data_IF_698872392399
#
_entry.id   IF_698872392399
#
_cell.length_a   1.000
_cell.length_b   1.000
_cell.length_c   1.000
_cell.angle_alpha   90.00
_cell.angle_beta   90.00
_cell.angle_gamma   90.00
#
_symmetry.space_group_name_H-M   'P 1'
#
loop_
_entity.id
_entity.type
_entity.pdbx_description
1 polymer ?
#
# COMPACT_ATOMS: atom_id res chain seq x y z
N UNK A 1 8.84 27.62 -19.86
CA UNK A 1 7.83 26.43 -20.73
C UNK A 1 6.35 26.68 -20.67
N UNK A 2 5.56 26.69 -21.29
CA UNK A 2 4.25 26.62 -20.89
C UNK A 2 3.78 25.25 -21.37
N UNK A 3 2.84 24.87 -20.12
CA UNK A 3 1.87 23.55 -20.37
C UNK A 3 0.17 24.03 -20.43
N UNK A 4 -0.34 23.26 -21.51
CA UNK A 4 -1.64 23.17 -21.52
C UNK A 4 -2.39 23.11 -20.35
N UNK A 5 -3.44 23.37 -20.08
CA UNK A 5 -4.42 23.37 -19.49
C UNK A 5 -5.70 22.01 -19.92
N UNK A 6 -5.74 20.67 -19.18
CA UNK A 6 -6.38 19.99 -19.56
C UNK A 6 -8.07 20.49 -19.16
N UNK A 7 -8.84 20.93 -19.61
CA UNK A 7 -10.31 20.82 -20.01
C UNK A 7 -11.23 19.53 -19.00
N UNK A 8 -12.02 20.23 -18.08
CA UNK A 8 -12.77 18.79 -17.79
C UNK A 8 -13.81 19.43 -18.23
N UNK A 9 -14.78 17.83 -18.77
CA UNK A 9 -16.17 17.83 -19.51
C UNK A 9 -16.91 17.11 -18.77
N UNK A 10 -17.30 17.99 -17.48
CA UNK A 10 -18.69 16.93 -16.75
C UNK A 10 -19.81 16.63 -17.71
N UNK A 11 -20.08 15.41 -17.69
CA UNK A 11 -21.22 14.77 -18.72
C UNK A 11 -22.39 13.76 -18.01
N UNK A 12 -23.42 14.48 -17.23
CA UNK A 12 -24.34 13.62 -16.47
C UNK A 12 -25.50 13.43 -17.28
N UNK A 13 -25.82 12.80 -17.25
CA UNK A 13 -27.14 12.13 -17.04
C UNK A 13 -28.27 11.05 -16.25
N UNK A 14 -29.24 11.69 -16.27
CA UNK A 14 -29.89 11.01 -15.39
C UNK A 14 -31.33 10.86 -15.81
N UNK A 15 -31.83 9.41 -15.25
CA UNK A 15 -33.02 9.43 -15.40
C UNK A 15 -33.89 8.51 -16.92
N UNK A 16 -34.04 7.47 -17.24
CA UNK A 16 -35.11 6.24 -16.44
C UNK A 16 -36.31 6.55 -17.75
N UNK A 17 -37.03 5.27 -17.70
CA UNK A 17 -38.26 4.32 -17.75
C UNK A 17 -38.35 3.72 -18.82
N UNK A 18 -38.95 2.47 -18.38
CA UNK A 18 -39.25 0.94 -19.06
C UNK A 18 -39.87 0.45 -18.41
N UNK A 19 -41.40 0.16 -18.64
CA UNK A 19 -42.40 -0.50 -17.81
C UNK A 19 -42.21 -2.10 -17.81
N UNK A 20 -42.76 -2.80 -16.87
CA UNK A 20 -43.57 -3.63 -17.07
C UNK A 20 -44.19 -4.43 -15.52
N UNK A 21 -45.75 -4.18 -15.82
CA UNK A 21 -46.83 -4.90 -15.02
C UNK A 21 -46.86 -6.46 -15.15
N UNK A 22 -46.56 -6.78 -13.69
CA UNK A 22 -46.97 -8.39 -14.06
C UNK A 22 -48.09 -8.49 -12.56
N UNK A 23 -48.96 -9.47 -12.82
CA UNK A 23 -50.08 -9.59 -11.85
C UNK A 23 -49.87 -10.35 -10.79
N UNK A 24 -50.92 -10.18 -9.82
CA UNK A 24 -50.69 -11.06 -8.74
C UNK A 24 -50.38 -12.76 -8.33
N UNK A 25 -49.58 -13.26 -7.74
CA UNK A 25 -49.80 -14.66 -7.82
C UNK A 25 -50.18 -15.49 -6.39
N UNK A 26 -51.29 -16.33 -6.19
CA UNK A 26 -51.62 -17.02 -5.06
C UNK A 26 -50.63 -17.56 -3.99
N UNK A 27 -50.57 -17.13 -2.80
CA UNK A 27 -49.74 -18.11 -1.72
C UNK A 27 -49.73 -19.26 -1.70
N UNK A 28 -48.49 -19.51 -1.83
CA UNK A 28 -48.05 -21.30 -1.82
C UNK A 28 -47.07 -21.21 -0.98
N UNK A 29 -47.41 -22.16 0.11
CA UNK A 29 -46.68 -22.75 1.30
C UNK A 29 -45.24 -23.10 0.86
N UNK A 30 -44.38 -22.68 1.72
CA UNK A 30 -42.85 -22.94 1.95
C UNK A 30 -42.07 -24.31 1.74
N UNK A 31 -41.31 -24.18 0.51
CA UNK A 31 -40.63 -25.25 0.33
C UNK A 31 -39.00 -24.50 0.67
N UNK A 32 -38.43 -25.98 1.40
CA UNK A 32 -37.03 -25.63 2.23
C UNK A 32 -36.32 -24.75 1.40
N UNK A 33 -35.79 -23.75 1.80
CA UNK A 33 -34.65 -22.81 1.10
C UNK A 33 -33.36 -23.47 0.87
N UNK A 34 -32.79 -23.74 0.40
CA UNK A 34 -31.27 -23.71 0.24
C UNK A 34 -30.48 -22.70 0.81
N UNK A 35 -29.80 -23.13 2.05
CA UNK A 35 -28.96 -22.18 2.72
C UNK A 35 -27.97 -21.27 1.45
N UNK A 36 -29.10 -20.22 1.99
CA UNK A 36 -28.18 -18.93 1.12
C UNK A 36 -27.06 -18.04 1.86
N UNK A 37 -26.49 -19.16 2.82
CA UNK A 37 -24.84 -18.53 3.12
C UNK A 37 -23.97 -17.90 1.76
N UNK A 38 -23.66 -17.00 2.02
CA UNK A 38 -22.70 -15.79 1.14
C UNK A 38 -21.81 -16.89 1.10
N UNK A 39 -20.69 -17.21 -0.17
CA UNK A 39 -19.21 -17.94 -0.01
C UNK A 39 -18.63 -17.37 0.76
N UNK A 40 -18.89 -18.35 1.86
CA UNK A 40 -17.56 -17.61 2.87
C UNK A 40 -15.93 -17.27 1.81
N UNK A 41 -15.84 -15.98 1.99
CA UNK A 41 -14.78 -15.67 1.08
C UNK A 41 -13.74 -16.03 1.71
N UNK A 42 -12.74 -16.94 1.42
CA UNK A 42 -11.60 -17.54 2.26
C UNK A 42 -10.51 -16.27 2.10
N UNK A 43 -10.42 -15.32 3.09
CA UNK A 43 -9.74 -14.69 3.50
C UNK A 43 -8.19 -15.03 3.04
N UNK A 44 -7.45 -14.58 1.87
CA UNK A 44 -6.17 -15.16 2.07
C UNK A 44 -5.43 -13.87 2.57
N UNK A 45 -4.66 -13.55 3.77
CA UNK A 45 -4.29 -13.14 4.39
C UNK A 45 -3.14 -11.93 3.38
N UNK A 46 -2.25 -13.00 2.78
CA UNK A 46 -1.16 -13.02 2.32
C UNK A 46 -1.72 -12.14 0.47
N UNK A 47 -2.46 -12.66 0.33
CA UNK A 47 -2.89 -12.05 -1.13
C UNK A 47 -4.10 -10.34 -0.98
N UNK A 48 -4.47 -10.26 0.52
CA UNK A 48 -5.09 -8.82 0.73
C UNK A 48 -4.10 -8.26 0.90
N UNK A 49 -2.86 -8.59 2.13
CA UNK A 49 -1.81 -7.60 2.15
C UNK A 49 -1.39 -6.75 0.97
N UNK A 50 -1.08 -8.08 -0.30
CA UNK A 50 -0.46 -7.24 -1.15
C UNK A 50 -1.24 -6.03 -1.79
N UNK A 51 -2.64 -6.54 -2.10
CA UNK A 51 -3.66 -6.12 -2.70
C UNK A 51 -3.78 -4.49 -2.46
N UNK A 52 -4.15 -4.46 -0.49
CA UNK A 52 -3.68 -3.08 0.17
C UNK A 52 -2.73 -2.25 0.26
N UNK A 53 -1.45 -2.82 -0.13
CA UNK A 53 0.08 -2.23 -0.28
C UNK A 53 -0.19 -1.81 -1.26
N UNK A 54 -0.99 -2.28 -2.87
CA UNK A 54 -1.24 -1.93 -3.67
C UNK A 54 -1.99 -0.57 -3.55
N UNK A 55 -3.09 -0.93 -3.30
CA UNK A 55 -4.36 0.47 -3.18
C UNK A 55 -3.44 1.68 -2.52
N UNK A 56 -2.84 1.55 -1.42
CA UNK A 56 -1.65 2.53 -0.64
C UNK A 56 -0.86 3.35 -1.64
N UNK A 57 -0.35 2.23 -2.96
CA UNK A 57 0.90 2.87 -3.59
C UNK A 57 -0.16 3.71 -5.03
N UNK A 58 -1.26 3.26 -4.88
CA UNK A 58 -2.48 3.91 -6.03
C UNK A 58 -2.27 5.24 -5.42
N UNK A 59 -2.87 5.62 -4.06
CA UNK A 59 -3.06 6.77 -3.24
C UNK A 59 -2.28 7.62 -3.34
N UNK A 60 -0.75 7.15 -2.78
CA UNK A 60 0.21 7.84 -2.87
C UNK A 60 0.51 9.06 -4.09
N UNK A 61 -0.03 8.64 -5.32
CA UNK A 61 0.21 9.09 -6.71
C UNK A 61 -0.64 9.80 -6.55
N UNK A 62 -1.83 9.92 -6.31
CA UNK A 62 -3.15 10.95 -6.35
C UNK A 62 -3.13 11.98 -5.13
N UNK A 63 -2.29 11.73 -4.53
CA UNK A 63 -2.03 12.48 -3.25
C UNK A 63 -2.63 11.96 -1.69
N UNK A 64 -2.59 12.00 -1.06
CA UNK A 64 -3.13 11.44 0.39
C UNK A 64 -2.65 12.66 1.88
N UNK A 65 -3.64 12.24 2.83
CA UNK A 65 -3.11 13.14 3.88
C UNK A 65 -2.73 11.97 4.81
N UNK A 66 -1.60 12.61 5.89
CA UNK A 66 -1.00 11.71 6.47
C UNK A 66 -1.63 10.94 7.52
N UNK A 67 -3.41 11.30 7.58
CA UNK A 67 -4.45 10.82 8.67
C UNK A 67 -4.78 9.64 7.86
N UNK A 68 -5.01 9.87 6.35
CA UNK A 68 -5.75 8.47 5.62
C UNK A 68 -4.49 7.66 5.68
N UNK A 69 -3.36 8.38 4.96
CA UNK A 69 -2.45 7.22 5.52
C UNK A 69 -1.98 6.50 6.43
N UNK A 70 -1.97 7.12 7.52
CA UNK A 70 -2.16 6.16 8.68
C UNK A 70 -3.00 5.09 9.00
N UNK A 71 -4.48 5.54 8.51
CA UNK A 71 -5.74 5.18 9.09
C UNK A 71 -5.34 3.76 8.43
N UNK A 72 -5.20 3.83 6.85
CA UNK A 72 -4.69 2.58 5.72
C UNK A 72 -3.65 1.36 6.26
N UNK A 73 -2.53 2.10 6.99
CA UNK A 73 -1.39 1.47 7.81
C UNK A 73 -1.86 0.41 9.10
N UNK A 74 -2.81 1.02 9.32
CA UNK A 74 -3.76 0.39 10.86
C UNK A 74 -3.98 -0.79 10.33
N UNK A 75 -5.17 -1.21 9.30
CA UNK A 75 -5.73 -1.92 8.57
C UNK A 75 -4.64 -2.85 8.16
N UNK A 76 -3.49 -2.13 7.31
CA UNK A 76 -2.60 -3.53 6.57
C UNK A 76 -1.98 -4.35 7.81
N UNK A 77 -1.54 -3.70 8.60
CA UNK A 77 -0.75 -4.17 10.03
C UNK A 77 -1.72 -5.85 10.77
N UNK A 78 -3.19 -5.48 10.70
CA UNK A 78 -3.79 -6.48 10.88
C UNK A 78 -3.73 -7.27 10.13
N UNK A 79 -3.23 -7.19 8.80
CA UNK A 79 -3.59 -8.07 8.19
C UNK A 79 -1.80 -8.59 7.80
N UNK A 80 -1.06 -8.26 7.92
CA UNK A 80 0.14 -8.34 7.67
C UNK A 80 0.79 -9.24 9.34
N UNK A 81 -0.31 -9.25 10.16
CA UNK A 81 0.24 -9.79 11.43
C UNK A 81 -0.16 -11.61 10.72
N UNK A 82 -1.25 -11.44 10.72
CA UNK A 82 -1.56 -12.56 10.08
C UNK A 82 -1.28 -13.48 8.74
N UNK A 83 -0.17 -12.86 8.27
CA UNK A 83 0.31 -13.37 6.97
C UNK A 83 0.90 -14.72 6.82
N UNK A 84 0.62 -15.82 6.36
CA UNK A 84 1.30 -16.86 5.96
C UNK A 84 1.90 -17.45 4.47
N UNK A 85 2.19 -18.46 4.27
CA UNK A 85 2.17 -18.56 2.96
C UNK A 85 3.92 -18.99 2.25
N UNK A 86 3.85 -18.58 0.75
CA UNK A 86 4.94 -19.08 0.33
C UNK A 86 5.73 -17.91 1.26
N UNK A 87 7.42 -18.09 1.77
CA UNK A 87 7.91 -17.43 2.47
C UNK A 87 8.91 -15.98 1.62
N UNK A 88 8.80 -16.32 0.66
CA UNK A 88 9.46 -14.53 -0.26
C UNK A 88 8.40 -13.82 -0.52
N UNK A 89 7.23 -14.17 -0.81
CA UNK A 89 5.81 -13.41 -0.38
C UNK A 89 5.87 -12.48 0.74
N UNK A 90 5.58 -13.62 1.41
CA UNK A 90 5.18 -13.01 3.26
C UNK A 90 6.89 -11.98 3.30
N UNK A 91 7.92 -12.60 3.39
CA UNK A 91 9.10 -11.23 3.68
C UNK A 91 9.00 -9.98 2.92
N UNK A 92 8.64 -10.15 1.58
CA UNK A 92 8.47 -9.51 1.07
C UNK A 92 7.28 -8.40 1.23
N UNK A 93 6.09 -8.60 1.67
CA UNK A 93 5.24 -7.87 2.28
C UNK A 93 5.52 -7.11 3.68
N UNK A 94 6.41 -7.99 4.46
CA UNK A 94 6.52 -7.82 5.67
C UNK A 94 7.38 -6.46 5.49
N UNK A 95 8.39 -6.46 4.62
CA UNK A 95 9.92 -5.59 4.26
C UNK A 95 8.81 -4.05 3.88
N UNK A 96 7.97 -4.36 2.87
CA UNK A 96 7.35 -2.97 2.17
C UNK A 96 6.55 -2.31 3.51
N UNK A 97 5.93 -3.21 4.23
CA UNK A 97 4.93 -2.37 5.39
C UNK A 97 6.03 -2.35 6.16
N UNK A 98 7.19 -2.75 6.66
CA UNK A 98 7.89 -1.57 7.52
C UNK A 98 8.40 -0.19 6.71
N UNK A 99 8.90 0.01 5.67
CA UNK A 99 9.19 1.16 4.57
C UNK A 99 7.89 2.00 4.62
N UNK A 100 6.86 1.42 4.68
CA UNK A 100 5.70 2.26 4.90
C UNK A 100 5.69 2.65 6.34
N UNK A 101 5.92 1.88 6.69
CA UNK A 101 6.23 2.42 8.58
C UNK A 101 7.01 3.35 8.99
N UNK A 102 8.25 3.78 8.91
CA UNK A 102 9.12 4.51 8.31
C UNK A 102 8.95 5.64 7.59
N UNK A 103 8.42 5.99 6.35
CA UNK A 103 7.60 6.65 6.11
C UNK A 103 6.52 7.40 6.68
N UNK A 104 5.64 6.87 7.54
CA UNK A 104 4.69 7.33 8.63
C UNK A 104 5.26 8.24 9.41
N UNK A 105 6.28 7.49 10.27
CA UNK A 105 7.55 7.99 11.30
C UNK A 105 7.33 9.54 11.04
N UNK A 106 8.64 9.24 9.78
CA UNK A 106 8.97 10.65 9.53
C UNK A 106 8.09 11.67 8.94
N UNK A 107 7.25 11.41 8.30
CA UNK A 107 5.91 12.39 8.01
C UNK A 107 5.38 13.01 9.37
N UNK A 108 5.22 12.34 10.03
CA UNK A 108 4.81 12.63 11.72
C UNK A 108 5.58 13.54 12.28
N UNK A 109 6.93 13.56 12.07
CA UNK A 109 7.63 14.72 12.32
C UNK A 109 7.55 15.99 12.50
N UNK A 110 6.88 16.64 10.84
CA UNK A 110 6.00 17.58 11.12
C UNK A 110 5.16 18.33 12.05
N UNK A 111 4.90 17.13 12.42
CA UNK A 111 3.86 17.72 13.80
C UNK A 111 4.09 17.75 15.26
N UNK A 112 6.11 18.17 14.77
CA UNK A 112 6.54 18.35 16.54
C UNK A 112 6.33 20.04 16.27
N UNK A 113 6.26 20.60 17.57
CA UNK A 113 5.99 21.91 17.78
C UNK A 113 7.56 22.51 17.92
N UNK A 114 8.34 23.34 17.00
CA UNK A 114 9.54 23.85 16.67
C UNK A 114 10.42 23.14 16.01
N UNK A 115 11.71 23.99 15.61
CA UNK A 115 12.55 23.80 14.51
C UNK A 115 12.89 22.36 14.69
N UNK A 116 13.96 22.68 16.03
CA UNK A 116 14.80 21.73 16.65
C UNK A 116 14.00 20.35 16.66
N UNK A 117 12.64 20.26 17.28
CA UNK A 117 12.00 18.87 18.22
C UNK A 117 12.22 18.25 16.23
N UNK A 118 11.53 18.91 15.38
CA UNK A 118 11.19 18.64 14.18
C UNK A 118 12.63 17.94 13.74
N UNK A 119 13.51 18.74 13.61
CA UNK A 119 14.63 18.09 13.06
C UNK A 119 15.23 16.60 14.34
N UNK A 120 15.52 16.49 15.44
CA UNK A 120 15.82 15.88 16.12
C UNK A 120 14.58 14.43 16.21
N UNK A 121 13.30 14.58 16.35
CA UNK A 121 12.40 13.63 15.72
C UNK A 121 12.71 12.93 14.30
N UNK A 122 12.88 13.43 12.94
CA UNK A 122 13.30 13.67 11.67
C UNK A 122 14.88 12.58 11.59
N UNK A 123 15.87 13.25 12.65
CA UNK A 123 16.89 12.37 12.89
C UNK A 123 16.80 11.05 13.46
N UNK A 124 16.30 10.58 14.02
CA UNK A 124 15.47 9.77 15.25
C UNK A 124 15.26 8.50 14.01
N UNK A 125 13.96 8.77 12.65
CA UNK A 125 13.40 8.35 12.43
C UNK A 125 14.55 8.11 11.12
N UNK A 126 15.34 8.48 10.78
CA UNK A 126 16.61 8.10 9.72
C UNK A 126 17.07 7.38 9.80
N UNK A 127 17.71 7.50 11.24
CA UNK A 127 18.10 6.09 11.90
C UNK A 127 17.90 4.67 11.02
N UNK A 128 16.75 4.73 11.54
CA UNK A 128 15.59 3.63 11.22
C UNK A 128 15.36 3.67 9.30
N UNK A 129 15.38 4.36 8.73
CA UNK A 129 15.53 4.41 6.97
C UNK A 129 16.60 4.09 6.47
N UNK A 130 18.05 4.32 7.47
CA UNK A 130 19.50 4.14 7.11
C UNK A 130 19.94 2.94 7.24
N UNK A 131 19.10 2.17 8.33
CA UNK A 131 19.52 1.21 8.61
C UNK A 131 18.44 0.00 7.47
N UNK A 132 17.72 0.47 7.04
CA UNK A 132 16.72 -0.55 6.16
C UNK A 132 16.97 -0.01 4.62
N UNK A 133 17.93 0.83 4.46
CA UNK A 133 17.92 1.75 3.37
C UNK A 133 19.36 2.48 2.92
N UNK A 134 20.25 1.58 2.95
CA UNK A 134 21.76 1.85 3.18
C UNK A 134 22.17 2.73 2.03
N UNK A 135 21.67 2.52 0.71
CA UNK A 135 21.63 3.68 -0.48
C UNK A 135 21.24 4.76 -0.07
N UNK A 136 20.30 5.08 0.60
CA UNK A 136 19.51 6.06 1.25
C UNK A 136 20.82 6.92 2.17
N UNK A 137 21.45 6.23 2.63
CA UNK A 137 21.96 6.95 3.69
C UNK A 137 23.27 7.34 3.19
N UNK A 138 24.14 6.78 1.57
CA UNK A 138 25.20 7.23 1.34
C UNK A 138 24.49 8.57 0.35
N UNK A 139 23.39 8.48 -0.43
CA UNK A 139 23.21 9.80 -0.83
C UNK A 139 22.92 10.94 -0.14
N UNK A 140 21.99 10.58 0.99
CA UNK A 140 22.13 11.53 2.23
C UNK A 140 23.73 12.34 2.54
N UNK A 141 24.81 11.64 2.65
CA UNK A 141 26.19 11.57 3.23
C UNK A 141 26.80 12.30 1.80
N UNK A 142 26.77 12.40 0.85
CA UNK A 142 27.31 12.63 -0.18
C UNK A 142 26.81 14.06 -0.06
N UNK A 143 24.80 14.42 -0.06
CA UNK A 143 24.56 15.49 -0.32
C UNK A 143 25.22 16.54 1.12
N UNK A 144 25.30 15.67 2.18
CA UNK A 144 25.33 17.07 3.57
C UNK A 144 26.28 16.21 4.21
N UNK A 145 27.60 17.19 4.55
CA UNK A 145 28.83 16.54 5.06
C UNK A 145 29.16 16.76 6.51
N UNK A 146 28.08 16.03 6.99
CA UNK A 146 27.33 15.65 8.50
C UNK A 146 27.39 14.17 8.56
N UNK A 147 28.04 13.71 10.07
CA UNK A 147 27.36 12.61 10.52
C UNK A 147 26.12 12.53 11.65
N UNK A 148 26.10 14.01 11.50
CA UNK A 148 24.83 13.90 13.15
C UNK A 148 23.33 14.10 11.92
N UNK A 149 22.76 13.07 12.31
CA UNK A 149 21.39 13.01 11.52
C UNK A 149 20.05 14.34 12.22
N UNK A 150 20.85 14.82 13.00
CA UNK A 150 19.54 15.67 12.84
C UNK A 150 20.03 17.01 12.19
N UNK A 151 21.50 17.26 11.77
CA UNK A 151 21.85 18.26 10.84
C UNK A 151 21.74 17.74 9.67
N UNK A 152 21.81 16.67 9.17
CA UNK A 152 20.95 15.84 8.04
C UNK A 152 19.92 16.34 7.52
N UNK A 153 18.74 16.20 8.39
CA UNK A 153 17.83 16.26 8.55
C UNK A 153 17.42 17.46 7.99
N UNK A 154 18.43 18.60 8.51
CA UNK A 154 18.06 20.09 8.04
C UNK A 154 18.07 20.17 6.48
N UNK A 155 18.71 19.67 5.80
CA UNK A 155 19.07 19.59 4.93
C UNK A 155 18.84 18.40 3.86
N UNK A 156 17.98 18.03 4.11
CA UNK A 156 16.63 16.79 3.20
C UNK A 156 15.56 16.88 2.99
N UNK A 157 15.38 17.18 1.49
CA UNK A 157 14.03 17.36 1.07
C UNK A 157 12.80 16.51 1.93
N UNK A 158 11.85 16.62 2.11
CA UNK A 158 11.13 16.11 2.71
C UNK A 158 10.31 15.20 2.07
N UNK A 159 9.82 15.43 0.90
CA UNK A 159 8.79 14.89 0.16
C UNK A 159 9.78 13.81 -0.85
N UNK A 160 10.88 14.70 -1.14
CA UNK A 160 12.02 13.39 -1.95
C UNK A 160 12.13 12.16 -0.99
N UNK A 161 12.37 12.64 0.32
CA UNK A 161 12.86 11.36 1.48
C UNK A 161 11.22 10.69 1.23
N UNK A 162 10.48 10.84 1.36
CA UNK A 162 9.31 10.18 1.57
C UNK A 162 9.12 9.18 -0.04
N UNK A 163 9.52 10.05 -1.13
CA UNK A 163 9.08 9.25 -2.64
C UNK A 163 10.07 8.38 -2.60
N UNK A 164 11.38 8.88 -2.19
CA UNK A 164 12.59 7.41 -2.22
C UNK A 164 11.87 6.16 -0.96
N UNK A 165 11.40 6.68 -0.08
CA UNK A 165 10.90 5.19 0.63
C UNK A 165 9.49 4.37 -0.13
N UNK A 166 8.78 5.14 -0.65
CA UNK A 166 7.73 4.92 -1.49
C UNK A 166 8.08 4.15 -2.46
N UNK A 167 9.38 4.46 -3.21
CA UNK A 167 9.95 3.61 -4.92
C UNK A 167 9.99 2.33 -4.02
N UNK A 168 11.02 2.23 -3.12
CA UNK A 168 11.45 1.42 -2.21
C UNK A 168 10.79 0.02 -1.94
N UNK A 169 9.86 0.72 -1.36
CA UNK A 169 8.60 -0.40 -1.02
C UNK A 169 7.77 -0.69 -2.62
N UNK A 170 7.76 -0.26 -3.47
CA UNK A 170 7.19 -0.83 -4.57
C UNK A 170 8.00 -1.57 -5.41
N UNK A 171 9.45 -1.83 -5.18
CA UNK A 171 10.07 -2.85 -5.38
C UNK A 171 9.60 -3.98 -4.53
N UNK A 172 9.49 -4.13 -3.35
CA UNK A 172 9.25 -5.22 -2.40
C UNK A 172 7.45 -5.88 -2.49
N UNK A 173 6.80 -4.78 -2.88
CA UNK A 173 5.81 -5.13 -3.55
C UNK A 173 5.25 -5.64 -4.66
N UNK A 174 6.57 -5.57 -5.93
CA UNK A 174 6.46 -6.20 -6.90
C UNK A 174 7.34 -7.91 -6.69
N UNK A 175 7.77 -7.69 -5.98
CA UNK A 175 8.67 -8.97 -5.28
C UNK A 175 7.69 -10.21 -4.95
N UNK A 176 6.29 -9.25 -4.12
CA UNK A 176 5.54 -10.33 -3.39
C UNK A 176 4.42 -11.13 -4.28
N UNK A 177 4.17 -9.88 -5.38
CA UNK A 177 2.92 -10.58 -6.30
C UNK A 177 4.14 -11.45 -7.05
N UNK A 178 5.29 -11.23 -7.69
CA UNK A 178 6.28 -12.09 -8.67
C UNK A 178 5.97 -13.52 -7.98
N UNK A 179 6.39 -13.37 -6.69
CA UNK A 179 5.95 -14.69 -6.14
C UNK A 179 5.27 -15.50 -6.00
N UNK A 180 4.33 -15.27 -5.60
CA UNK A 180 2.74 -15.46 -5.58
C UNK A 180 2.28 -16.42 -6.62
N UNK A 181 3.09 -15.49 -8.08
CA UNK A 181 2.54 -15.74 -9.53
C UNK A 181 3.10 -16.93 -10.10
N UNK A 182 4.32 -17.43 -9.47
CA UNK A 182 5.36 -18.48 -9.98
C UNK A 182 5.08 -19.97 -8.78
N UNK A 183 4.47 -19.59 -7.86
CA UNK A 183 3.75 -20.78 -6.97
C UNK A 183 2.53 -21.46 -7.59
N UNK A 184 1.64 -20.48 -8.18
CA UNK A 184 0.35 -21.00 -8.96
C UNK A 184 0.71 -21.35 -10.58
N UNK A 185 2.04 -21.22 -10.74
CA UNK A 185 2.39 -22.29 -12.24
C UNK A 185 1.92 -23.51 -11.76
N UNK A 186 1.35 -24.20 -12.18
CA UNK A 186 1.16 -26.33 -12.57
C UNK A 186 2.51 -26.78 -12.98
N UNK A 187 3.36 -27.15 -11.83
CA UNK A 187 4.22 -27.87 -12.13
C UNK A 187 3.66 -29.32 -13.14
N UNK A 188 3.54 -29.08 -14.51
CA UNK A 188 3.24 -30.27 -15.02
C UNK A 188 3.90 -31.23 -14.85
N UNK A 189 3.02 -32.19 -14.19
CA UNK A 189 3.59 -33.61 -13.88
C UNK A 189 3.97 -34.51 -15.32
N UNK A 190 3.52 -33.90 -16.55
CA UNK A 190 4.16 -35.22 -17.33
C UNK A 190 5.15 -34.47 -18.38
N UNK A 191 6.26 -34.72 -17.92
CA UNK A 191 7.52 -34.67 -18.82
C UNK A 191 8.52 -35.79 -18.37
N UNK A 192 7.40 -36.87 -19.46
CA UNK A 192 8.21 -37.94 -19.73
C UNK A 192 7.71 -38.58 -21.11
N UNK A 193 8.76 -38.56 -22.04
CA UNK A 193 8.80 -39.11 -23.12
C UNK A 193 9.59 -38.15 -24.23
N UNK A 194 10.60 -38.50 -24.39
CA UNK A 194 11.28 -40.27 -24.54
C UNK A 194 12.93 -39.45 -24.52
#
# INVERSE_FOLDING_TARGET
MKIPKFAIAFTTCILLFGCTSQPPQTPSSPTPTPDDSPPTRVINPLKESIEELQTLQGKLKDGITTKAYSDIMNEIKLLVQRVGGEPKAVAAVKSAFAGHQLALQFWQCDRSVGYEELHQCRGKVLSGIFAKYPDMKAQAKAAVKSTNLSTISTQLDKDEVLQQIWERTSVDIQVARQAISTDTSPKNPNLNTN
#
